data_IF_371061072521
#
_entry.id   IF_371061072521
#
_cell.length_a   1.000
_cell.length_b   1.000
_cell.length_c   1.000
_cell.angle_alpha   90.00
_cell.angle_beta   90.00
_cell.angle_gamma   90.00
#
_symmetry.space_group_name_H-M   'P 1'
#
loop_
_entity.id
_entity.type
_entity.pdbx_description
1 polymer ?
#
# COMPACT_ATOMS: atom_id res chain seq x y z
N UNK A 1 11.83 20.32 -25.36
CA UNK A 1 11.23 19.28 -25.48
C UNK A 1 11.08 19.47 -27.72
N UNK A 2 11.58 18.66 -27.93
CA UNK A 2 11.90 19.31 -29.42
C UNK A 2 10.45 19.30 -30.68
N UNK A 3 10.95 19.39 -31.62
CA UNK A 3 9.70 19.31 -33.01
C UNK A 3 9.51 18.31 -32.65
N UNK A 4 8.24 17.69 -33.45
CA UNK A 4 7.95 16.32 -33.19
C UNK A 4 7.80 15.33 -31.66
N UNK A 5 8.25 16.05 -31.15
CA UNK A 5 8.35 14.75 -29.80
C UNK A 5 6.87 14.84 -29.06
N UNK A 6 5.94 15.85 -29.41
CA UNK A 6 4.06 15.70 -28.82
C UNK A 6 3.53 14.59 -29.94
N UNK A 7 4.15 14.74 -30.69
CA UNK A 7 3.49 13.67 -31.89
C UNK A 7 3.96 12.41 -31.38
N UNK A 8 5.19 12.20 -31.34
CA UNK A 8 5.87 11.01 -31.09
C UNK A 8 4.85 10.41 -29.55
N UNK A 9 4.86 11.54 -28.71
CA UNK A 9 4.61 10.77 -27.61
C UNK A 9 3.18 10.48 -26.96
N UNK A 10 2.40 11.20 -28.09
CA UNK A 10 0.41 11.03 -28.46
C UNK A 10 0.68 9.27 -28.78
N UNK A 11 1.48 9.35 -29.75
CA UNK A 11 1.32 8.00 -30.68
C UNK A 11 1.64 6.77 -29.73
N UNK A 12 2.54 6.78 -28.92
CA UNK A 12 3.37 5.87 -28.48
C UNK A 12 3.04 6.10 -26.56
N UNK A 13 1.90 6.14 -26.20
CA UNK A 13 1.11 5.97 -25.24
C UNK A 13 1.06 4.50 -24.18
N UNK A 14 1.00 4.32 -22.96
CA UNK A 14 1.09 3.10 -22.14
C UNK A 14 -0.72 2.58 -22.55
N UNK A 15 -0.66 1.38 -22.23
CA UNK A 15 -1.46 0.61 -22.70
C UNK A 15 -2.91 0.68 -21.15
N UNK A 16 -1.83 0.58 -20.16
CA UNK A 16 -2.47 0.88 -18.94
C UNK A 16 -1.39 1.35 -18.00
N UNK A 17 -1.82 2.04 -16.62
CA UNK A 17 -0.83 3.01 -15.72
C UNK A 17 -0.88 2.15 -14.33
N UNK A 18 0.32 1.41 -13.93
CA UNK A 18 0.81 0.96 -12.84
C UNK A 18 0.86 1.63 -11.75
N UNK A 19 0.79 1.70 -10.35
CA UNK A 19 1.06 2.78 -9.36
C UNK A 19 1.42 2.00 -7.73
N UNK A 20 2.26 2.08 -7.21
CA UNK A 20 2.36 1.75 -5.58
C UNK A 20 1.08 2.42 -4.67
N UNK A 21 0.11 1.51 -3.96
CA UNK A 21 -0.18 2.49 -2.94
C UNK A 21 -0.06 2.16 -1.34
N UNK A 22 0.47 3.09 -0.28
CA UNK A 22 0.60 2.53 1.10
C UNK A 22 -0.35 3.28 1.80
N UNK A 23 -0.18 5.04 1.56
CA UNK A 23 -0.57 6.07 2.16
C UNK A 23 -0.77 7.16 1.85
N UNK A 24 -1.33 8.60 2.12
CA UNK A 24 -1.61 9.96 1.96
C UNK A 24 -0.55 10.18 2.85
N UNK A 25 -0.87 11.51 2.18
CA UNK A 25 0.35 12.47 2.74
C UNK A 25 -0.14 13.94 2.95
N UNK A 26 0.28 14.32 3.77
CA UNK A 26 -0.45 15.87 4.15
C UNK A 26 1.18 16.70 3.87
N UNK A 27 1.23 17.90 3.16
CA UNK A 27 1.81 18.73 3.09
C UNK A 27 1.72 20.33 4.07
N UNK A 28 1.98 21.48 4.11
CA UNK A 28 1.75 22.29 4.72
C UNK A 28 2.83 23.71 4.31
N UNK A 29 1.35 24.78 3.43
CA UNK A 29 2.98 25.58 3.36
C UNK A 29 3.41 26.68 4.32
N UNK A 30 3.00 26.08 6.15
CA UNK A 30 3.71 26.59 6.88
C UNK A 30 4.87 26.23 7.41
N UNK A 31 5.68 26.25 7.11
CA UNK A 31 7.21 25.84 7.67
C UNK A 31 7.73 25.66 8.89
N UNK A 32 6.84 25.69 9.90
CA UNK A 32 6.95 25.23 11.14
C UNK A 32 6.31 24.23 11.19
N UNK A 33 5.16 23.82 10.38
CA UNK A 33 4.23 22.66 10.57
C UNK A 33 5.22 22.04 9.80
N UNK A 34 5.72 22.12 8.59
CA UNK A 34 6.54 21.32 7.61
C UNK A 34 7.80 20.72 8.59
N UNK A 35 8.45 21.34 9.40
CA UNK A 35 9.57 20.90 10.09
C UNK A 35 9.21 19.62 11.59
N UNK A 36 7.86 19.59 11.61
CA UNK A 36 7.62 18.50 12.41
C UNK A 36 6.94 17.57 11.64
N UNK A 37 7.19 17.04 10.73
CA UNK A 37 7.27 16.03 9.72
C UNK A 37 7.39 14.50 10.35
N UNK A 38 6.78 13.06 9.96
CA UNK A 38 7.52 11.60 10.47
C UNK A 38 7.21 11.11 9.51
N UNK A 39 7.78 9.82 9.71
CA UNK A 39 8.07 8.80 8.61
C UNK A 39 9.15 8.44 8.24
N UNK A 40 9.53 7.29 7.67
CA UNK A 40 11.08 6.50 7.66
C UNK A 40 11.62 7.02 6.24
N UNK A 41 10.70 6.81 4.84
CA UNK A 41 10.97 7.35 3.76
C UNK A 41 10.30 8.54 3.02
N UNK A 42 9.50 8.51 3.77
CA UNK A 42 8.56 9.95 3.12
C UNK A 42 8.01 10.59 4.16
N UNK A 43 8.57 11.56 4.74
CA UNK A 43 8.32 12.45 5.88
C UNK A 43 6.77 13.33 5.26
N UNK A 44 5.53 13.10 6.37
CA UNK A 44 4.49 13.85 6.22
C UNK A 44 3.90 14.59 7.67
N UNK A 45 3.01 15.56 7.36
CA UNK A 45 2.56 16.29 8.42
C UNK A 45 1.60 14.99 8.81
N UNK A 46 1.59 14.87 10.06
CA UNK A 46 0.61 13.71 10.73
C UNK A 46 -0.75 14.67 10.47
N UNK A 47 -1.74 13.79 9.76
CA UNK A 47 -3.37 13.59 9.53
C UNK A 47 -4.12 13.35 11.31
N UNK A 48 -4.61 14.53 11.91
CA UNK A 48 -5.14 13.84 12.75
C UNK A 48 -6.78 12.85 12.68
N UNK A 49 -6.88 12.99 11.57
CA UNK A 49 -8.17 12.27 11.70
C UNK A 49 -7.80 10.58 10.52
N UNK A 50 -7.03 10.50 10.42
CA UNK A 50 -6.14 9.03 10.35
C UNK A 50 -5.47 8.11 10.68
N UNK A 51 -5.44 7.07 11.60
CA UNK A 51 -4.73 6.26 12.00
C UNK A 51 -3.26 5.78 11.03
N UNK A 52 -2.47 5.59 11.78
CA UNK A 52 -1.06 5.98 11.39
C UNK A 52 -0.25 4.13 11.67
N UNK A 53 0.81 3.65 10.94
CA UNK A 53 1.12 2.53 11.32
C UNK A 53 2.34 2.62 12.48
N UNK A 54 2.84 1.83 12.88
CA UNK A 54 4.04 2.30 13.59
C UNK A 54 5.52 3.19 13.14
N UNK A 55 5.17 3.44 11.13
CA UNK A 55 6.67 3.67 10.77
C UNK A 55 5.63 5.52 10.47
N UNK A 56 4.74 5.54 10.98
CA UNK A 56 3.92 6.91 10.51
C UNK A 56 3.12 7.05 9.18
N UNK A 57 2.68 6.02 8.89
CA UNK A 57 2.36 5.68 7.13
C UNK A 57 0.60 5.70 7.88
N UNK A 58 0.15 6.72 7.07
CA UNK A 58 -1.23 7.24 7.33
C UNK A 58 -2.34 5.50 6.76
N UNK A 59 -3.09 5.21 7.04
CA UNK A 59 -3.80 4.51 6.91
C UNK A 59 -5.05 5.15 6.37
N UNK A 60 -5.13 5.09 4.61
CA UNK A 60 -5.82 5.93 4.07
C UNK A 60 -6.82 4.95 2.77
N UNK A 61 -7.98 4.17 3.12
CA UNK A 61 -8.41 2.96 2.30
C UNK A 61 -9.04 4.36 0.93
N UNK A 62 -10.06 5.12 1.64
CA UNK A 62 -10.34 6.12 1.05
C UNK A 62 -9.74 6.85 -0.29
N UNK A 63 -7.93 7.33 0.48
CA UNK A 63 -7.07 8.02 -0.86
C UNK A 63 -6.38 7.21 -1.91
N UNK A 64 -7.07 5.83 -1.20
CA UNK A 64 -6.84 4.77 -2.66
C UNK A 64 -7.66 5.05 -3.55
N UNK A 65 -9.60 5.13 -3.14
CA UNK A 65 -10.37 5.06 -4.26
C UNK A 65 -9.73 6.34 -5.06
N UNK A 66 -9.85 7.57 -4.27
CA UNK A 66 -9.19 9.26 -5.31
C UNK A 66 -8.48 8.74 -5.55
N UNK A 67 -7.55 8.24 -5.64
CA UNK A 67 -6.21 8.28 -6.39
C UNK A 67 -6.67 7.50 -7.58
N UNK A 68 -7.41 6.23 -7.57
CA UNK A 68 -7.66 6.00 -8.94
C UNK A 68 -8.46 6.30 -9.62
N UNK A 69 -9.67 7.29 -9.07
CA UNK A 69 -10.59 8.32 -9.86
C UNK A 69 -9.55 9.16 -10.36
N UNK A 70 -9.10 9.85 -9.16
CA UNK A 70 -7.80 10.72 -9.96
C UNK A 70 -6.99 10.56 -11.14
N UNK A 71 -6.60 8.94 -11.25
CA UNK A 71 -6.15 8.59 -12.24
C UNK A 71 -6.52 8.17 -13.62
N UNK A 72 -7.86 7.51 -13.46
CA UNK A 72 -8.37 7.35 -14.61
C UNK A 72 -9.45 8.12 -15.17
N UNK A 73 -10.11 8.96 -14.51
CA UNK A 73 -10.42 10.45 -14.94
C UNK A 73 -9.82 11.55 -15.94
N UNK A 74 -8.15 11.73 -15.98
CA UNK A 74 -7.00 11.75 -16.10
C UNK A 74 -6.30 10.91 -17.35
N UNK A 75 -6.39 10.33 -17.20
CA UNK A 75 -5.84 9.44 -18.48
C UNK A 75 -6.83 8.03 -19.38
N UNK A 76 -7.52 7.96 -18.74
CA UNK A 76 -8.80 7.38 -19.95
C UNK A 76 -8.24 5.92 -20.03
N UNK A 77 -7.04 5.35 -18.94
CA UNK A 77 -6.23 4.33 -18.94
C UNK A 77 -6.82 3.36 -18.01
N UNK A 78 -6.50 1.70 -17.90
CA UNK A 78 -7.36 0.87 -16.76
C UNK A 78 -5.94 1.02 -15.72
N UNK A 79 -5.86 0.89 -15.06
CA UNK A 79 -5.58 1.12 -13.80
C UNK A 79 -5.15 -0.68 -13.03
N UNK A 80 -3.33 -0.88 -12.75
CA UNK A 80 -2.74 -1.81 -11.87
C UNK A 80 -2.20 -1.44 -10.91
N UNK A 81 -2.78 -1.46 -9.27
CA UNK A 81 -2.20 -1.40 -8.43
C UNK A 81 -0.69 -2.73 -7.99
N UNK A 82 0.39 -2.32 -7.61
CA UNK A 82 1.29 -3.28 -8.02
C UNK A 82 2.21 -3.75 -7.13
N UNK A 83 1.19 -2.29 -5.62
CA UNK A 83 1.71 -2.78 -4.34
C UNK A 83 0.67 -2.01 -3.31
N UNK A 84 0.75 -2.74 -1.95
CA UNK A 84 -0.18 -2.22 -1.08
C UNK A 84 0.21 -2.94 -0.04
N UNK A 85 0.02 -2.71 0.91
CA UNK A 85 0.19 -3.19 1.96
C UNK A 85 0.45 -2.65 3.47
N UNK A 86 0.76 -3.06 4.36
CA UNK A 86 0.97 -2.77 6.14
C UNK A 86 2.05 -3.15 6.38
N UNK A 87 3.31 -2.09 6.61
CA UNK A 87 4.38 -3.03 7.17
C UNK A 87 4.01 -2.86 8.92
N UNK A 88 4.40 -3.67 9.81
CA UNK A 88 4.17 -3.96 11.31
C UNK A 88 5.36 -4.50 11.98
N UNK A 89 5.57 -4.52 13.30
CA UNK A 89 6.54 -5.69 13.89
C UNK A 89 5.57 -6.92 14.37
N UNK A 90 6.03 -8.00 13.94
CA UNK A 90 5.08 -9.00 14.47
C UNK A 90 5.75 -9.37 15.24
N UNK A 91 5.58 -10.44 16.34
CA UNK A 91 6.10 -11.50 16.86
C UNK A 91 5.15 -12.47 17.43
N UNK A 92 5.90 -13.79 16.86
CA UNK A 92 4.87 -14.96 17.05
C UNK A 92 4.79 -14.82 18.63
N UNK A 93 3.03 -15.53 19.30
CA UNK A 93 3.52 -16.28 20.54
C UNK A 93 4.10 -17.59 20.50
N UNK A 94 3.68 -18.36 21.72
CA UNK A 94 4.60 -19.36 21.92
C UNK A 94 4.14 -20.96 20.95
N UNK A 95 3.03 -20.88 20.36
CA UNK A 95 2.87 -21.76 19.21
C UNK A 95 3.28 -21.26 17.87
N UNK A 96 4.28 -19.88 17.68
CA UNK A 96 4.47 -19.96 16.51
C UNK A 96 3.36 -19.23 15.82
N UNK A 97 2.14 -18.26 16.19
CA UNK A 97 0.93 -17.91 15.72
C UNK A 97 1.33 -16.07 15.50
N UNK A 98 0.91 -15.63 14.59
CA UNK A 98 0.37 -14.43 14.64
C UNK A 98 -0.43 -13.74 14.55
N UNK A 99 -1.02 -13.31 15.74
CA UNK A 99 -2.24 -12.37 15.48
C UNK A 99 -2.48 -11.05 14.95
N UNK A 100 -2.64 -10.99 13.94
CA UNK A 100 -2.64 -9.82 12.36
C UNK A 100 -3.61 -9.13 12.34
N UNK A 101 -4.84 -9.27 13.49
CA UNK A 101 -5.83 -8.75 12.61
C UNK A 101 -5.77 -7.46 12.22
N UNK A 102 -5.26 -6.91 12.42
CA UNK A 102 -4.73 -5.30 12.24
C UNK A 102 -3.96 -5.39 11.00
N UNK A 103 -3.85 -5.95 10.29
CA UNK A 103 -3.59 -6.14 8.81
C UNK A 103 -4.20 -6.95 7.87
N UNK A 104 -5.41 -7.79 8.71
CA UNK A 104 -6.39 -8.38 7.70
C UNK A 104 -7.59 -6.99 7.59
N UNK A 105 -8.11 -6.19 8.85
CA UNK A 105 -8.31 -4.79 8.70
C UNK A 105 -7.65 -3.90 7.71
N UNK A 106 -6.79 -3.65 7.66
CA UNK A 106 -5.98 -2.44 6.80
C UNK A 106 -6.25 -3.43 5.14
N UNK A 107 -5.85 -4.48 4.71
CA UNK A 107 -6.21 -5.12 3.72
C UNK A 107 -7.82 -4.88 3.28
N UNK A 108 -8.53 -5.24 4.29
CA UNK A 108 -10.51 -5.47 3.69
C UNK A 108 -10.76 -3.88 3.70
N UNK A 109 -10.36 -2.90 4.18
CA UNK A 109 -10.43 -1.78 3.80
C UNK A 109 -9.92 -1.15 2.52
N UNK A 110 -9.07 -1.71 2.27
CA UNK A 110 -8.83 -1.13 1.06
C UNK A 110 -8.94 -1.90 -0.52
N UNK A 111 -9.05 -2.86 0.14
CA UNK A 111 -9.97 -3.98 -1.25
C UNK A 111 -11.57 -3.58 -1.39
N UNK A 112 -12.09 -3.47 -0.40
CA UNK A 112 -13.37 -2.38 -0.43
C UNK A 112 -13.62 -1.36 -1.13
N UNK A 113 -12.38 -0.25 -1.01
CA UNK A 113 -12.15 0.74 -1.58
C UNK A 113 -12.40 0.83 -3.17
N UNK A 114 -11.41 -0.37 -3.23
CA UNK A 114 -11.17 -0.36 -4.33
C UNK A 114 -12.09 -1.11 -5.52
N UNK A 115 -13.17 -2.05 -4.99
CA UNK A 115 -14.49 -2.21 -5.08
C UNK A 115 -15.60 -1.23 -5.65
N UNK A 116 -15.49 -0.22 -4.85
CA UNK A 116 -16.36 1.22 -4.85
C UNK A 116 -15.46 1.74 -5.85
N UNK A 117 -14.06 2.17 -6.27
CA UNK A 117 -13.88 2.72 -7.28
C UNK A 117 -14.68 1.67 -8.83
N UNK A 118 -14.54 1.19 -8.70
CA UNK A 118 -14.68 0.03 -9.95
C UNK A 118 -16.37 -0.33 -10.06
N UNK A 119 -17.04 -0.44 -9.20
CA UNK A 119 -18.87 -0.56 -8.84
C UNK A 119 -19.01 0.41 -9.01
N UNK A 120 -19.30 1.78 -8.33
CA UNK A 120 -19.36 2.80 -8.10
C UNK A 120 -18.83 3.73 -9.07
N UNK A 121 -18.24 3.96 -9.19
CA UNK A 121 -16.80 5.02 -9.95
C UNK A 121 -17.10 4.87 -11.55
N UNK A 122 -17.09 3.79 -11.69
CA UNK A 122 -16.26 3.02 -12.68
C UNK A 122 -14.98 2.97 -13.52
N UNK A 123 -14.32 2.96 -12.87
CA UNK A 123 -12.76 2.70 -12.55
C UNK A 123 -12.52 1.40 -13.31
N UNK A 124 -11.68 1.32 -14.37
CA UNK A 124 -11.37 0.34 -15.08
C UNK A 124 -10.11 -0.51 -14.25
N UNK A 125 -10.19 -1.53 -13.68
CA UNK A 125 -8.90 -1.93 -12.38
C UNK A 125 -8.72 -3.51 -13.19
N UNK A 126 -7.33 -3.74 -13.56
CA UNK A 126 -6.92 -4.78 -14.23
C UNK A 126 -6.40 -6.01 -13.00
N UNK A 127 -6.08 -5.09 -11.88
CA UNK A 127 -5.55 -6.18 -10.98
C UNK A 127 -5.05 -5.52 -10.03
N UNK A 128 -5.05 -6.40 -8.85
CA UNK A 128 -4.33 -5.71 -7.70
C UNK A 128 -3.24 -6.73 -7.17
N UNK A 129 -1.87 -6.30 -6.44
CA UNK A 129 -0.66 -7.46 -5.65
C UNK A 129 -0.71 -6.85 -4.53
N UNK A 130 -0.42 -7.38 -3.77
CA UNK A 130 -0.25 -7.16 -2.11
C UNK A 130 1.27 -7.24 -1.92
N UNK A 131 2.18 -5.96 -1.42
CA UNK A 131 3.33 -5.60 -1.27
C UNK A 131 3.61 -7.25 0.01
N UNK A 132 4.55 -8.00 -0.50
CA UNK A 132 5.35 -9.12 0.30
C UNK A 132 4.33 -9.92 0.68
N UNK A 133 4.02 -11.17 -0.03
CA UNK A 133 3.32 -11.97 0.76
C UNK A 133 3.98 -12.79 1.15
N UNK A 134 5.86 -12.97 1.10
CA UNK A 134 5.89 -13.94 2.22
C UNK A 134 7.05 -12.65 2.90
N UNK A 135 7.20 -12.63 4.39
CA UNK A 135 7.95 -11.71 4.80
C UNK A 135 9.67 -11.59 3.75
N UNK A 136 10.04 -10.07 4.35
CA UNK A 136 11.20 -9.38 3.42
C UNK A 136 11.84 -8.32 4.02
N UNK A 137 13.02 -8.07 3.80
CA UNK A 137 13.97 -7.07 4.30
C UNK A 137 13.16 -5.98 3.79
N UNK A 138 13.22 -4.92 4.82
CA UNK A 138 12.35 -3.11 4.59
C UNK A 138 13.44 -2.70 3.26
N UNK A 139 13.22 -2.61 2.36
CA UNK A 139 13.75 -1.65 1.58
C UNK A 139 14.15 -0.22 1.86
N UNK A 140 13.52 0.15 2.48
CA UNK A 140 13.46 1.62 3.07
C UNK A 140 13.70 1.77 3.97
N UNK A 141 14.10 0.55 5.43
CA UNK A 141 15.08 0.64 6.42
C UNK A 141 15.79 -0.42 6.84
N UNK A 142 15.91 -1.19 5.87
CA UNK A 142 17.10 -2.20 5.76
C UNK A 142 16.92 -3.58 6.85
N UNK A 143 15.68 -3.27 7.13
CA UNK A 143 15.02 -4.51 8.94
C UNK A 143 14.24 -5.51 8.66
N UNK A 144 14.61 -6.33 8.78
CA UNK A 144 13.82 -7.65 8.66
C UNK A 144 12.49 -6.90 9.89
N UNK A 145 12.51 -6.75 10.85
CA UNK A 145 11.17 -6.60 11.84
C UNK A 145 10.24 -5.78 11.15
N UNK A 146 10.81 -5.10 10.21
CA UNK A 146 9.49 -4.31 9.20
C UNK A 146 8.80 -5.21 8.45
N UNK A 147 7.99 -5.98 9.03
CA UNK A 147 6.91 -7.12 8.48
C UNK A 147 5.37 -6.82 7.57
N UNK A 148 5.65 -7.59 6.28
CA UNK A 148 4.07 -7.19 4.99
C UNK A 148 3.91 -8.61 5.02
N UNK A 149 4.53 -9.58 5.16
CA UNK A 149 3.94 -10.67 4.56
C UNK A 149 3.19 -11.12 5.05
N UNK A 150 2.25 -12.26 4.50
CA UNK A 150 1.54 -13.26 5.42
C UNK A 150 1.30 -14.37 5.67
N UNK A 151 3.18 -14.89 5.50
CA UNK A 151 3.92 -15.80 5.89
C UNK A 151 5.23 -15.20 6.52
N UNK A 152 4.90 -15.45 7.80
CA UNK A 152 6.34 -15.17 8.89
C UNK A 152 7.82 -15.66 8.39
N UNK A 153 8.85 -15.17 8.44
CA UNK A 153 10.01 -15.38 8.09
C UNK A 153 11.32 -15.03 9.05
N UNK A 154 11.30 -15.92 10.41
CA UNK A 154 12.45 -15.77 10.85
C UNK A 154 13.62 -16.12 10.34
N UNK A 155 14.77 -14.58 9.93
CA UNK A 155 16.12 -15.29 9.52
C UNK A 155 16.62 -15.07 10.86
N UNK A 156 16.95 -14.97 11.75
CA UNK A 156 17.89 -15.40 12.53
C UNK A 156 17.51 -16.55 12.86
N UNK A 157 16.79 -17.69 12.36
CA UNK A 157 16.98 -18.67 13.14
C UNK A 157 17.30 -19.54 12.09
N UNK A 158 18.21 -20.47 11.51
CA UNK A 158 18.56 -21.80 10.74
C UNK A 158 17.56 -22.74 10.29
N UNK A 159 16.48 -22.92 11.05
CA UNK A 159 15.15 -23.56 10.94
C UNK A 159 14.19 -22.00 10.49
N UNK A 160 14.08 -22.28 8.99
CA UNK A 160 12.92 -21.04 8.42
C UNK A 160 11.68 -21.50 8.86
N UNK A 161 11.10 -21.02 9.70
CA UNK A 161 9.86 -21.50 10.38
C UNK A 161 9.00 -20.49 9.82
N UNK A 162 7.96 -21.10 8.74
CA UNK A 162 6.80 -20.42 7.89
C UNK A 162 5.65 -20.68 8.87
N UNK A 163 5.62 -19.65 9.85
CA UNK A 163 4.14 -19.45 10.11
C UNK A 163 2.84 -19.53 9.27
N UNK A 164 1.93 -19.74 9.38
CA UNK A 164 1.01 -19.53 8.06
C UNK A 164 -0.42 -18.52 9.23
N UNK A 165 0.01 -17.45 8.87
CA UNK A 165 -1.28 -16.15 8.96
C UNK A 165 -2.46 -16.80 8.28
N UNK A 166 -3.31 -17.09 9.22
CA UNK A 166 -4.41 -17.11 8.95
C UNK A 166 -5.33 -15.95 8.34
N UNK A 167 -5.22 -15.64 7.19
CA UNK A 167 -6.56 -15.29 6.42
C UNK A 167 -7.68 -16.00 6.79
N UNK A 168 -8.41 -15.86 7.26
CA UNK A 168 -9.83 -15.47 7.22
C UNK A 168 -10.33 -15.66 6.06
N UNK A 169 -10.80 -16.71 5.31
CA UNK A 169 -11.38 -16.99 4.47
C UNK A 169 -12.85 -16.34 4.54
N UNK A 170 -13.02 -15.39 3.74
CA UNK A 170 -14.25 -14.02 3.69
C UNK A 170 -15.08 -14.71 2.77
N UNK A 171 -15.90 -15.75 3.17
CA UNK A 171 -16.71 -16.42 1.80
C UNK A 171 -17.36 -15.31 1.38
N UNK A 172 -17.31 -14.85 0.17
CA UNK A 172 -18.30 -14.26 -0.18
C UNK A 172 -19.14 -15.33 -0.38
N UNK A 173 -20.63 -14.79 -0.01
CA UNK A 173 -21.49 -15.48 -0.40
C UNK A 173 -22.35 -14.47 -1.18
#
# INVERSE_FOLDING_TARGET
MEEGDKEILKANTVDFISFSYYSSRVASADPEVNAKTGGNIFESVKNPYLDASEWGWQIDPLGLRITMNAMYDRYQKPLFIVENGLGAVDVPDENGYVADDYRIAYMAAHIEAMKDAVNLDGVDLLGYTSWGCIDLVSAGTGEMKKRYGFIYVDRDNEAVSYTHLRAHETVLD
#
